data_IF_943752963396
#
_entry.id   IF_943752963396
#
_cell.length_a   1.000
_cell.length_b   1.000
_cell.length_c   1.000
_cell.angle_alpha   90.00
_cell.angle_beta   90.00
_cell.angle_gamma   90.00
#
_symmetry.space_group_name_H-M   'P 1'
#
loop_
_entity.id
_entity.type
_entity.pdbx_description
1 polymer ?
#
# COMPACT_ATOMS: atom_id res chain seq x y z
N UNK A 1 22.12 -35.04 -15.76
CA UNK A 1 22.34 -34.41 -14.66
C UNK A 1 21.75 -32.99 -14.07
N UNK A 2 22.64 -32.13 -15.14
CA UNK A 2 22.72 -30.67 -15.33
C UNK A 2 20.55 -30.40 -15.06
N UNK A 3 20.04 -30.92 -16.14
CA UNK A 3 18.49 -30.47 -16.14
C UNK A 3 17.35 -30.61 -14.88
N UNK A 4 18.04 -31.75 -14.03
CA UNK A 4 17.05 -32.41 -12.70
C UNK A 4 17.67 -31.22 -11.93
N UNK A 5 18.41 -30.63 -11.77
CA UNK A 5 19.16 -29.41 -10.72
C UNK A 5 18.56 -28.36 -11.02
N UNK A 6 18.58 -27.93 -12.76
CA UNK A 6 17.59 -26.51 -12.94
C UNK A 6 16.25 -26.81 -12.55
N UNK A 7 15.64 -27.88 -12.78
CA UNK A 7 13.81 -28.17 -12.46
C UNK A 7 13.63 -27.94 -11.15
N UNK A 8 14.64 -28.74 -10.31
CA UNK A 8 14.56 -28.27 -9.15
C UNK A 8 14.69 -26.59 -8.58
N UNK A 9 15.75 -25.94 -9.05
CA UNK A 9 15.83 -24.33 -8.89
C UNK A 9 14.45 -24.06 -9.31
N UNK A 10 14.42 -24.14 -10.47
CA UNK A 10 12.78 -23.59 -10.77
C UNK A 10 11.16 -23.59 -10.01
N UNK A 11 11.84 -24.96 -9.75
CA UNK A 11 11.06 -25.48 -8.77
C UNK A 11 10.54 -24.77 -7.87
N UNK A 12 11.70 -25.10 -7.03
CA UNK A 12 11.84 -24.11 -5.65
C UNK A 12 11.55 -22.64 -5.63
N UNK A 13 12.20 -21.72 -6.78
CA UNK A 13 12.31 -20.70 -6.66
C UNK A 13 10.83 -20.28 -7.07
N UNK A 14 9.85 -21.01 -8.06
CA UNK A 14 8.34 -21.12 -7.85
C UNK A 14 7.68 -21.31 -6.57
N UNK A 15 7.78 -21.98 -6.33
CA UNK A 15 7.00 -21.53 -4.49
C UNK A 15 7.13 -20.99 -3.97
N UNK A 16 8.93 -20.44 -3.52
CA UNK A 16 9.53 -19.18 -2.86
C UNK A 16 8.28 -18.03 -3.19
N UNK A 17 8.65 -17.57 -4.58
CA UNK A 17 7.82 -16.65 -4.69
C UNK A 17 6.25 -16.54 -4.57
N UNK A 18 5.47 -18.02 -4.57
CA UNK A 18 3.83 -17.87 -4.33
C UNK A 18 3.89 -17.63 -2.52
N UNK A 19 4.85 -18.24 -1.89
CA UNK A 19 4.63 -18.05 -0.58
C UNK A 19 5.29 -16.58 0.04
N UNK A 20 5.73 -16.11 -0.97
CA UNK A 20 6.27 -14.36 -0.61
C UNK A 20 4.81 -13.68 -0.74
N UNK A 21 4.42 -13.99 -1.92
CA UNK A 21 3.06 -12.97 -2.50
C UNK A 21 2.45 -13.78 -2.19
N UNK A 22 1.72 -14.53 -1.40
CA UNK A 22 0.52 -15.18 -0.47
C UNK A 22 0.72 -14.63 0.77
N UNK A 23 2.12 -14.47 1.28
CA UNK A 23 2.11 -13.49 3.07
C UNK A 23 1.40 -11.81 2.40
N UNK A 24 2.14 -11.48 1.40
CA UNK A 24 2.29 -9.98 1.17
C UNK A 24 0.24 -9.92 0.32
N UNK A 25 -0.27 -10.84 0.04
CA UNK A 25 -1.62 -10.99 -0.59
C UNK A 25 -2.59 -10.82 0.67
N UNK A 26 -2.31 -11.72 1.64
CA UNK A 26 -2.98 -11.48 2.66
C UNK A 26 -2.96 -10.12 3.45
N UNK A 27 -1.74 -9.81 3.90
CA UNK A 27 -1.52 -8.71 4.43
C UNK A 27 -2.11 -7.56 3.98
N UNK A 28 -2.83 -7.18 2.49
CA UNK A 28 -3.30 -6.25 1.78
C UNK A 28 -4.94 -6.98 2.06
N UNK A 29 -5.32 -8.53 1.84
CA UNK A 29 -6.86 -8.59 2.58
C UNK A 29 -7.48 -8.04 3.99
N UNK A 30 -6.28 -8.15 4.77
CA UNK A 30 -6.73 -7.71 5.84
C UNK A 30 -6.31 -5.85 5.92
N UNK A 31 -5.79 -5.12 5.35
CA UNK A 31 -5.78 -3.96 5.18
C UNK A 31 -7.34 -3.68 4.32
N UNK A 32 -7.79 -4.26 3.45
CA UNK A 32 -9.06 -3.90 3.02
C UNK A 32 -9.87 -4.11 3.99
N UNK A 33 -9.93 -5.23 4.70
CA UNK A 33 -11.03 -5.90 5.66
C UNK A 33 -11.71 -4.66 6.68
N UNK A 34 -10.38 -3.95 7.16
CA UNK A 34 -9.62 -3.82 8.60
C UNK A 34 -9.05 -2.42 8.29
N UNK A 35 -9.36 -1.27 7.21
CA UNK A 35 -8.60 -0.27 7.36
C UNK A 35 -7.92 0.81 8.38
N UNK A 36 -8.98 0.85 9.20
CA UNK A 36 -8.83 1.32 10.88
C UNK A 36 -7.26 0.86 11.26
N UNK A 37 -7.27 -0.14 11.49
CA UNK A 37 -5.94 -1.03 12.04
C UNK A 37 -4.68 -0.33 11.12
N UNK A 38 -4.81 -0.29 9.98
CA UNK A 38 -3.24 -0.21 9.08
C UNK A 38 -3.24 1.15 8.71
N UNK A 39 -4.16 1.88 9.12
CA UNK A 39 -3.94 3.28 8.84
C UNK A 39 -2.93 4.11 9.85
N UNK A 40 -1.99 5.07 9.54
CA UNK A 40 -0.87 5.48 10.67
C UNK A 40 -1.35 6.04 11.58
N UNK A 41 -1.40 5.71 12.97
CA UNK A 41 -1.70 6.17 14.19
C UNK A 41 -1.69 7.62 14.51
N UNK A 42 -0.62 8.11 14.09
CA UNK A 42 -0.46 9.21 13.88
C UNK A 42 -1.79 10.40 13.45
N UNK A 43 -1.70 9.90 11.98
CA UNK A 43 -2.49 10.77 11.48
C UNK A 43 -4.15 10.14 11.87
N UNK A 44 -4.70 9.28 12.26
CA UNK A 44 -5.83 8.68 12.83
C UNK A 44 -5.78 9.50 14.19
N UNK A 45 -5.03 9.89 14.99
CA UNK A 45 -5.20 10.50 16.11
C UNK A 45 -5.28 11.77 15.79
N UNK A 46 -4.71 12.65 15.02
CA UNK A 46 -4.95 13.85 14.68
C UNK A 46 -5.97 14.43 14.07
N UNK A 47 -7.01 13.54 13.21
CA UNK A 47 -8.35 13.33 12.95
C UNK A 47 -9.58 12.88 13.41
N UNK A 48 -9.17 12.75 14.77
CA UNK A 48 -10.29 12.27 15.37
C UNK A 48 -10.85 13.51 16.35
N UNK A 49 -10.02 14.68 16.28
CA UNK A 49 -10.30 15.44 17.47
C UNK A 49 -10.46 16.69 16.74
N UNK A 50 -11.34 17.86 16.34
CA UNK A 50 -10.49 19.16 16.57
C UNK A 50 -9.18 20.04 17.06
N UNK A 51 -9.55 19.14 18.39
CA UNK A 51 -8.10 19.99 18.98
C UNK A 51 -6.96 19.42 18.48
N UNK A 52 -6.76 18.10 18.35
CA UNK A 52 -5.66 17.65 18.13
C UNK A 52 -5.80 17.94 16.29
N UNK A 53 -6.74 18.14 15.43
CA UNK A 53 -6.27 18.77 14.47
C UNK A 53 -5.58 20.54 14.38
N UNK A 54 -6.19 20.98 15.49
CA UNK A 54 -5.60 22.27 15.85
C UNK A 54 -4.15 22.14 16.02
N UNK A 55 -3.88 21.36 16.84
CA UNK A 55 -2.53 21.27 17.44
C UNK A 55 -1.57 20.84 16.11
N UNK A 56 -1.81 19.64 15.17
CA UNK A 56 -1.45 19.00 14.16
C UNK A 56 -1.47 20.41 12.70
N UNK A 57 -2.18 21.01 12.61
CA UNK A 57 -2.31 22.20 11.69
C UNK A 57 -2.49 23.28 12.59
N UNK A 58 -1.56 24.31 12.55
CA UNK A 58 -1.88 25.69 13.70
C UNK A 58 -2.17 26.94 12.63
N UNK A 59 -2.01 26.54 11.44
CA UNK A 59 -3.20 27.62 10.50
C UNK A 59 -4.08 27.53 9.93
N UNK A 60 -5.44 26.85 10.19
CA UNK A 60 -6.99 26.77 9.58
C UNK A 60 -7.32 27.61 8.00
N UNK A 61 -6.43 28.81 7.93
CA UNK A 61 -6.37 28.81 6.01
C UNK A 61 -5.67 29.04 5.06
N UNK A 62 -4.22 27.91 5.81
CA UNK A 62 -3.37 27.86 5.09
C UNK A 62 -3.37 26.31 4.48
N UNK A 63 -4.14 25.23 4.23
CA UNK A 63 -4.48 24.58 2.97
C UNK A 63 -3.61 24.80 1.73
N UNK A 64 -2.33 24.56 2.16
CA UNK A 64 -1.56 23.51 0.89
C UNK A 64 -2.61 23.06 0.45
N UNK A 65 -2.96 22.85 -0.67
CA UNK A 65 -3.54 21.78 -1.06
C UNK A 65 -2.10 20.47 -1.30
N UNK A 66 -1.97 19.55 -0.19
CA UNK A 66 -1.17 18.61 -0.34
C UNK A 66 -1.89 17.68 -0.53
N UNK A 67 -1.41 17.15 -1.46
CA UNK A 67 -2.19 15.32 -1.78
C UNK A 67 -1.39 15.11 -0.08
N UNK A 68 -1.96 14.29 0.77
CA UNK A 68 -1.33 13.14 1.96
C UNK A 68 -1.22 12.10 0.72
N UNK A 69 0.18 12.40 0.14
CA UNK A 69 0.95 11.37 -0.36
C UNK A 69 1.60 10.45 0.93
N UNK A 70 1.07 9.17 1.12
CA UNK A 70 1.41 8.14 2.24
C UNK A 70 2.66 7.10 1.34
N UNK A 71 3.87 7.58 1.05
CA UNK A 71 4.46 7.12 0.35
C UNK A 71 5.45 6.30 0.93
N UNK A 72 5.30 4.99 1.17
CA UNK A 72 6.07 4.33 1.78
C UNK A 72 7.42 3.89 1.80
N UNK A 73 8.04 4.49 0.62
CA UNK A 73 9.55 4.48 0.64
C UNK A 73 9.98 5.95 0.31
N UNK A 74 9.39 7.08 0.94
CA UNK A 74 9.95 8.04 1.17
C UNK A 74 11.38 8.45 2.13
N UNK A 75 12.84 7.63 1.11
CA UNK A 75 13.81 8.40 1.91
C UNK A 75 13.83 9.77 1.54
N UNK A 76 14.38 11.17 2.65
CA UNK A 76 14.75 12.42 2.54
C UNK A 76 14.77 13.11 1.20
N UNK A 77 13.94 13.47 0.56
CA UNK A 77 13.80 14.45 -0.25
C UNK A 77 13.24 15.73 0.26
N UNK A 78 14.32 17.06 0.17
CA UNK A 78 13.90 18.46 0.68
C UNK A 78 12.61 18.98 0.05
N UNK A 79 12.05 19.90 1.08
CA UNK A 79 11.17 20.49 1.00
C UNK A 79 11.37 21.96 -0.15
N UNK A 80 10.94 22.07 -0.95
CA UNK A 80 11.21 23.24 -1.87
C UNK A 80 10.30 24.23 -1.62
N UNK A 81 9.78 25.00 -0.69
CA UNK A 81 9.67 26.55 -0.62
C UNK A 81 9.36 27.28 -2.22
N UNK A 82 7.54 27.24 -1.96
CA UNK A 82 7.30 28.64 -2.67
C UNK A 82 5.71 29.04 -2.54
N UNK A 83 5.06 29.17 -1.61
CA UNK A 83 4.30 29.83 -1.14
C UNK A 83 3.96 30.52 -0.15
N UNK A 84 4.46 30.96 0.19
CA UNK A 84 4.71 32.48 1.37
C UNK A 84 4.27 33.72 0.47
N UNK A 85 2.97 33.94 0.23
CA UNK A 85 1.76 34.86 -0.07
C UNK A 85 1.01 35.19 0.31
N UNK A 86 -0.10 34.80 0.92
CA UNK A 86 -1.29 34.76 1.40
C UNK A 86 -1.33 34.48 3.17
N UNK A 87 -1.39 35.60 3.73
CA UNK A 87 -1.80 35.03 5.11
C UNK A 87 -1.72 36.67 5.71
N UNK A 88 -2.61 37.14 6.17
CA UNK A 88 -2.81 38.49 6.67
C UNK A 88 -4.69 38.84 7.34
N UNK A 89 -5.62 38.01 6.53
CA UNK A 89 -6.77 38.81 6.88
C UNK A 89 -8.17 37.94 6.75
N UNK A 90 -7.73 36.43 6.79
CA UNK A 90 -8.61 35.98 7.26
C UNK A 90 -9.33 35.45 8.79
N UNK A 91 -10.62 35.94 8.98
CA UNK A 91 -11.40 35.27 10.53
C UNK A 91 -10.54 33.67 10.70
N UNK A 92 -10.45 33.28 11.68
CA UNK A 92 -9.94 32.45 12.34
C UNK A 92 -11.13 31.39 11.88
N UNK A 93 -11.14 30.09 11.22
CA UNK A 93 -12.09 29.38 10.63
C UNK A 93 -12.59 28.90 11.53
N UNK A 94 -14.14 29.10 11.47
CA UNK A 94 -15.25 28.50 12.17
C UNK A 94 -15.02 26.89 12.58
N UNK A 95 -15.41 26.89 14.55
CA UNK A 95 -15.39 25.35 14.46
C UNK A 95 -16.05 24.12 13.56
N UNK A 96 -17.14 24.84 12.68
CA UNK A 96 -17.86 23.79 11.62
C UNK A 96 -17.15 24.03 10.44
N UNK A 97 -16.61 24.90 9.99
CA UNK A 97 -15.76 24.28 8.61
C UNK A 97 -14.83 23.38 9.01
N UNK A 98 -13.67 23.72 9.97
CA UNK A 98 -12.68 22.66 10.62
C UNK A 98 -13.57 21.48 10.71
N UNK A 99 -14.43 21.52 11.25
CA UNK A 99 -15.19 19.93 11.49
C UNK A 99 -15.59 19.35 10.28
N UNK A 100 -15.74 19.76 9.16
CA UNK A 100 -15.67 19.58 7.65
C UNK A 100 -14.87 19.28 6.97
N UNK A 101 -13.37 20.57 6.81
CA UNK A 101 -12.51 19.66 6.85
C UNK A 101 -11.30 18.45 7.26
N UNK A 102 -11.57 18.78 8.28
CA UNK A 102 -11.14 16.94 9.29
C UNK A 102 -11.62 15.80 8.76
N UNK A 103 -13.40 15.79 8.48
CA UNK A 103 -14.48 14.86 8.39
C UNK A 103 -13.58 14.30 6.27
N UNK A 104 -13.49 15.77 5.76
CA UNK A 104 -12.96 15.47 4.48
C UNK A 104 -11.57 14.84 4.02
N UNK A 105 -10.66 14.81 5.26
CA UNK A 105 -9.46 14.51 5.11
C UNK A 105 -9.18 13.26 5.78
N UNK A 106 -10.14 12.71 6.43
CA UNK A 106 -10.42 11.45 6.74
C UNK A 106 -10.70 10.48 5.70
N UNK A 107 -11.73 10.87 5.07
CA UNK A 107 -12.37 10.31 4.24
C UNK A 107 -11.44 10.41 3.00
N UNK A 108 -10.81 11.42 2.65
CA UNK A 108 -9.58 10.87 1.64
C UNK A 108 -8.63 9.99 2.00
N UNK A 109 -8.34 10.52 3.16
CA UNK A 109 -6.98 9.44 3.74
C UNK A 109 -7.59 7.98 3.75
N UNK A 110 -8.46 7.35 3.98
CA UNK A 110 -9.18 5.87 4.04
C UNK A 110 -9.38 5.69 2.99
N UNK A 111 -10.21 6.29 1.77
CA UNK A 111 -9.92 5.91 0.00
C UNK A 111 -8.37 5.46 -0.22
N UNK A 112 -7.71 6.66 -0.23
CA UNK A 112 -6.17 6.40 -0.79
C UNK A 112 -5.45 4.77 0.29
N UNK A 113 -5.73 4.58 1.25
CA UNK A 113 -5.41 3.52 1.55
C UNK A 113 -6.22 2.34 0.87
N UNK A 114 -7.09 2.32 0.91
CA UNK A 114 -7.58 1.22 0.11
C UNK A 114 -7.32 0.73 -1.29
N UNK A 115 -7.57 2.28 -2.50
CA UNK A 115 -7.10 2.60 -3.50
C UNK A 115 -5.48 1.77 -3.46
N UNK A 116 -4.32 2.21 -2.89
CA UNK A 116 -3.12 1.98 -2.21
C UNK A 116 -3.09 0.20 -2.03
N UNK A 117 -3.84 -0.69 -1.53
CA UNK A 117 -4.20 -1.58 -1.38
C UNK A 117 -4.69 -2.86 -2.40
N UNK A 118 -5.50 -1.95 -2.72
CA UNK A 118 -5.83 -2.29 -4.27
C UNK A 118 -5.02 -2.66 -4.99
N UNK A 119 -4.33 -1.57 -5.33
CA UNK A 119 -3.25 -1.94 -6.47
C UNK A 119 -2.23 -2.90 -6.26
N UNK A 120 -1.86 -2.85 -4.35
CA UNK A 120 -0.59 -3.82 -4.75
C UNK A 120 -1.54 -5.26 -4.56
N UNK A 121 -2.71 -5.23 -4.17
CA UNK A 121 -3.59 -6.86 -4.27
C UNK A 121 -3.46 -6.75 -6.06
N UNK A 122 -3.35 -5.94 -6.75
CA UNK A 122 -4.04 -6.28 -8.24
C UNK A 122 -2.38 -6.66 -8.97
N UNK A 123 -1.05 -5.97 -8.33
CA UNK A 123 0.21 -6.59 -8.53
C UNK A 123 0.15 -8.11 -7.92
N UNK A 124 -0.32 -8.27 -6.71
CA UNK A 124 0.33 -9.91 -6.42
C UNK A 124 -0.23 -10.71 -7.38
N UNK A 125 -1.97 -10.52 -7.73
CA UNK A 125 -2.39 -11.19 -8.54
C UNK A 125 -1.74 -11.52 -10.12
N UNK A 126 -1.38 -10.64 -10.33
CA UNK A 126 -0.17 -10.23 -12.04
C UNK A 126 0.63 -11.46 -11.43
N UNK A 127 1.25 -11.64 -10.09
CA UNK A 127 2.34 -12.33 -9.92
C UNK A 127 1.72 -13.59 -10.11
N UNK A 128 1.21 -13.83 -9.22
CA UNK A 128 0.28 -15.02 -8.98
C UNK A 128 -0.15 -15.81 -10.48
N UNK A 129 -0.91 -15.38 -11.34
CA UNK A 129 -1.35 -15.67 -12.86
C UNK A 129 0.28 -16.00 -13.66
N UNK A 130 1.02 -15.33 -13.59
CA UNK A 130 2.42 -16.23 -13.96
C UNK A 130 2.93 -17.21 -13.26
N UNK A 131 2.79 -16.90 -11.93
CA UNK A 131 3.69 -18.25 -11.41
C UNK A 131 2.93 -19.41 -11.08
N UNK A 132 1.41 -19.16 -11.50
CA UNK A 132 1.04 -20.87 -11.49
C UNK A 132 1.37 -21.62 -12.93
N UNK A 133 0.85 -21.04 -13.82
CA UNK A 133 0.80 -21.75 -14.94
C UNK A 133 2.39 -22.04 -14.85
N UNK A 134 3.88 -21.15 -14.68
CA UNK A 134 5.19 -21.87 -14.89
C UNK A 134 5.18 -23.21 -13.78
N UNK A 135 4.69 -22.99 -12.92
CA UNK A 135 5.30 -24.42 -11.94
C UNK A 135 4.42 -25.18 -12.39
N UNK A 136 2.96 -25.01 -13.27
CA UNK A 136 2.05 -26.39 -13.55
C UNK A 136 2.98 -26.99 -14.76
N UNK A 137 3.52 -26.15 -15.88
CA UNK A 137 4.30 -26.59 -16.75
C UNK A 137 5.28 -27.39 -16.47
N UNK A 138 6.30 -26.62 -15.34
CA UNK A 138 7.39 -27.02 -14.77
C UNK A 138 6.82 -29.01 -13.86
N UNK A 139 5.78 -28.58 -12.87
CA UNK A 139 5.63 -30.27 -12.30
C UNK A 139 5.48 -31.05 -13.06
N UNK A 140 4.75 -30.46 -14.46
CA UNK A 140 3.98 -31.74 -15.52
C UNK A 140 5.56 -32.35 -15.81
N UNK A 141 6.19 -31.07 -16.28
CA UNK A 141 7.58 -31.83 -17.62
C UNK A 141 8.37 -32.68 -16.36
N UNK A 142 8.88 -32.43 -14.49
CA UNK A 142 9.28 -33.19 -13.89
C UNK A 142 8.77 -34.83 -13.93
N UNK A 143 7.55 -34.75 -13.86
CA UNK A 143 6.76 -36.07 -13.24
C UNK A 143 6.96 -36.82 -14.74
N UNK A 144 7.18 -36.46 -16.19
CA UNK A 144 7.22 -37.10 -17.28
C UNK A 144 8.93 -37.81 -17.23
N UNK A 145 9.46 -36.87 -16.93
CA UNK A 145 10.86 -37.31 -16.68
C UNK A 145 11.21 -38.73 -15.66
N UNK A 146 10.28 -38.16 -14.67
CA UNK A 146 10.78 -39.72 -13.55
C UNK A 146 10.41 -41.07 -14.16
N UNK A 147 8.87 -40.53 -15.33
CA UNK A 147 8.51 -42.04 -15.62
C UNK A 147 9.37 -42.75 -17.08
N UNK A 148 9.98 -41.63 -17.78
CA UNK A 148 10.56 -41.95 -18.86
C UNK A 148 12.25 -42.63 -18.15
N UNK A 149 12.54 -42.75 -16.93
CA UNK A 149 13.71 -42.83 -16.19
C UNK A 149 13.44 -44.52 -15.46
N UNK A 150 12.06 -44.52 -14.86
CA UNK A 150 11.28 -46.04 -15.06
C UNK A 150 11.37 -46.81 -15.82
N UNK A 151 11.39 -47.07 -16.90
CA UNK A 151 11.06 -47.89 -18.19
C UNK A 151 12.47 -48.39 -18.61
#
# INVERSE_FOLDING_TARGET
>A
MFTRIYALAVCFASILCIAISTGVGLYDLVQISFPRLTMDSYLYQNLQSNDAYRRSHPYPGMMQAYPVMVNPNAGMISRSTSGAKIAQDEAPATDEEISKLREQQLAIALDNVRHDAQKSLIQILVILLVSIPLFIIHWRFSQKLDAAEST
#
